data_IF_824939389802
#
_entry.id   IF_824939389802
#
_cell.length_a   1.000
_cell.length_b   1.000
_cell.length_c   1.000
_cell.angle_alpha   90.00
_cell.angle_beta   90.00
_cell.angle_gamma   90.00
#
_symmetry.space_group_name_H-M   'P 1'
#
loop_
_entity.id
_entity.type
_entity.pdbx_description
1 polymer ?
#
# COMPACT_ATOMS: atom_id res chain seq x y z
N UNK A 1 29.11 13.75 -68.05
CA UNK A 1 28.41 12.65 -67.06
C UNK A 1 29.48 12.05 -66.37
N UNK A 2 31.13 11.48 -66.99
CA UNK A 2 31.82 11.11 -65.78
C UNK A 2 32.11 11.68 -64.55
N UNK A 3 32.57 12.99 -64.83
CA UNK A 3 32.73 13.56 -63.59
C UNK A 3 32.15 13.73 -62.42
N UNK A 4 30.70 14.18 -63.07
CA UNK A 4 29.30 14.20 -62.42
C UNK A 4 29.79 13.04 -61.16
N UNK A 5 29.93 12.11 -62.08
CA UNK A 5 29.94 10.48 -61.02
C UNK A 5 31.43 10.34 -60.36
N UNK A 6 31.71 10.62 -60.41
CA UNK A 6 34.03 10.67 -59.85
C UNK A 6 33.38 11.91 -58.56
N UNK A 7 32.45 13.26 -58.39
CA UNK A 7 32.08 13.64 -57.54
C UNK A 7 31.38 12.93 -57.04
N UNK A 8 30.77 12.82 -57.22
CA UNK A 8 29.47 11.71 -55.95
C UNK A 8 30.17 10.73 -55.61
N UNK A 9 30.75 9.95 -56.03
CA UNK A 9 31.90 8.76 -55.25
C UNK A 9 33.00 9.43 -54.45
N UNK A 10 33.67 10.35 -54.63
CA UNK A 10 34.54 10.97 -53.72
C UNK A 10 33.70 12.07 -52.27
N UNK A 11 32.57 12.31 -52.77
CA UNK A 11 31.42 12.62 -51.26
C UNK A 11 31.30 11.86 -50.81
N UNK A 12 30.68 10.93 -51.34
CA UNK A 12 30.62 9.52 -50.43
C UNK A 12 31.37 8.38 -49.78
N UNK A 13 32.51 8.64 -50.23
CA UNK A 13 33.75 8.11 -49.52
C UNK A 13 33.85 9.08 -48.34
N UNK A 14 34.10 10.45 -48.37
CA UNK A 14 34.44 11.61 -47.27
C UNK A 14 33.43 11.39 -46.54
N UNK A 15 32.41 11.00 -46.91
CA UNK A 15 30.96 11.19 -45.98
C UNK A 15 30.85 9.58 -45.24
N UNK A 16 31.47 8.30 -45.55
CA UNK A 16 31.61 7.05 -44.55
C UNK A 16 33.44 7.53 -44.11
N UNK A 17 33.76 7.59 -44.71
CA UNK A 17 35.01 7.53 -43.45
C UNK A 17 35.28 8.87 -42.77
N UNK A 18 34.14 10.18 -42.63
CA UNK A 18 33.68 10.83 -41.57
C UNK A 18 33.01 10.22 -40.36
N UNK A 19 31.93 9.28 -41.27
CA UNK A 19 31.28 8.58 -40.43
C UNK A 19 31.66 7.22 -39.38
N UNK A 20 32.86 6.57 -40.02
CA UNK A 20 33.50 5.40 -39.43
C UNK A 20 34.48 6.25 -38.34
N UNK A 21 34.92 7.23 -38.41
CA UNK A 21 35.83 8.09 -37.77
C UNK A 21 35.29 8.64 -36.36
N UNK A 22 33.93 9.27 -36.57
CA UNK A 22 33.05 9.90 -35.73
C UNK A 22 32.29 8.47 -34.86
N UNK A 23 31.93 7.07 -35.53
CA UNK A 23 31.48 5.73 -34.69
C UNK A 23 32.53 5.15 -34.19
N UNK A 24 33.67 5.09 -34.48
CA UNK A 24 34.93 4.44 -33.40
C UNK A 24 36.00 5.81 -32.23
N UNK A 25 35.41 6.86 -32.45
CA UNK A 25 35.44 8.13 -31.45
C UNK A 25 34.59 7.70 -30.25
N UNK A 26 34.11 6.40 -30.14
CA UNK A 26 33.59 6.62 -28.33
C UNK A 26 34.75 7.07 -27.60
N UNK A 27 34.53 7.80 -26.51
CA UNK A 27 35.88 7.89 -25.85
C UNK A 27 36.35 7.04 -24.95
N UNK A 28 37.10 6.47 -24.86
CA UNK A 28 37.90 5.30 -24.29
C UNK A 28 37.53 5.50 -22.63
N UNK A 29 37.47 4.01 -22.12
CA UNK A 29 37.11 4.41 -20.48
C UNK A 29 37.85 5.03 -19.38
N UNK A 30 39.40 5.07 -20.04
CA UNK A 30 40.08 5.15 -19.50
C UNK A 30 40.28 6.69 -19.63
N UNK A 31 39.75 7.67 -20.49
CA UNK A 31 39.33 8.82 -21.02
C UNK A 31 38.43 9.67 -20.49
N UNK A 32 37.04 8.30 -19.83
CA UNK A 32 36.29 8.74 -19.18
C UNK A 32 36.76 9.30 -17.42
N UNK A 33 38.04 8.33 -17.49
CA UNK A 33 38.38 8.13 -15.72
C UNK A 33 39.41 8.79 -15.79
N UNK A 34 40.70 9.44 -16.71
CA UNK A 34 41.10 10.82 -16.62
C UNK A 34 40.24 12.30 -16.40
N UNK A 35 39.05 12.42 -16.45
CA UNK A 35 38.45 13.61 -16.50
C UNK A 35 37.83 13.47 -14.95
N UNK A 36 37.88 12.48 -14.57
CA UNK A 36 37.19 12.66 -12.84
C UNK A 36 38.36 12.66 -12.43
N UNK A 37 39.57 12.81 -12.36
CA UNK A 37 40.95 12.76 -11.98
C UNK A 37 41.11 14.19 -10.83
N UNK A 38 40.45 15.68 -11.72
CA UNK A 38 40.50 16.55 -11.25
C UNK A 38 40.01 17.49 -10.46
N UNK A 39 38.10 16.97 -10.36
CA UNK A 39 37.32 17.88 -9.39
C UNK A 39 36.93 16.26 -8.41
N UNK A 40 37.36 16.85 -7.25
CA UNK A 40 36.56 15.70 -5.98
C UNK A 40 34.97 16.00 -6.56
N UNK A 41 34.59 15.02 -7.27
CA UNK A 41 32.85 15.24 -7.81
C UNK A 41 32.40 14.47 -6.36
N UNK A 42 32.45 14.51 -5.22
CA UNK A 42 31.79 14.52 -4.05
C UNK A 42 30.37 14.69 -4.50
N UNK A 43 29.49 14.03 -4.31
CA UNK A 43 27.96 13.77 -4.63
C UNK A 43 27.52 14.20 -3.50
N UNK A 44 27.61 15.32 -3.13
CA UNK A 44 27.66 16.29 -1.91
C UNK A 44 25.47 16.15 -1.76
N UNK A 45 24.89 15.18 -0.52
CA UNK A 45 23.34 15.48 -0.49
C UNK A 45 22.59 16.96 -0.49
N UNK A 46 21.80 17.51 -1.20
CA UNK A 46 21.62 19.19 -1.08
C UNK A 46 20.95 19.13 0.26
N UNK A 47 21.21 20.38 1.03
CA UNK A 47 19.98 20.82 2.08
C UNK A 47 19.42 21.38 1.26
N UNK A 48 18.05 21.30 1.72
CA UNK A 48 17.05 22.28 1.19
C UNK A 48 16.61 22.87 2.00
N UNK A 49 15.64 23.85 2.16
CA UNK A 49 15.29 24.62 3.24
C UNK A 49 13.62 23.79 2.75
N UNK A 50 13.00 23.38 3.74
CA UNK A 50 11.72 22.71 3.65
C UNK A 50 10.43 24.23 3.31
N UNK A 51 10.66 24.97 3.79
CA UNK A 51 10.26 26.54 4.07
C UNK A 51 10.59 27.73 3.37
N UNK A 52 11.28 26.89 1.67
CA UNK A 52 11.15 28.03 0.45
C UNK A 52 9.90 28.58 0.17
N UNK A 53 10.03 29.85 -0.38
CA UNK A 53 8.99 30.55 -0.32
C UNK A 53 8.47 30.23 -2.10
N UNK A 54 9.34 30.01 -2.92
CA UNK A 54 9.14 29.05 -4.21
C UNK A 54 8.28 28.22 -4.96
N UNK A 55 8.03 27.39 -3.65
CA UNK A 55 7.33 25.91 -2.86
C UNK A 55 6.09 26.15 -2.65
N UNK A 56 6.62 27.99 -1.32
CA UNK A 56 4.59 27.39 -0.58
C UNK A 56 3.58 28.00 -0.97
N UNK A 57 3.90 29.22 -2.16
CA UNK A 57 3.29 29.82 -3.26
C UNK A 57 2.16 28.52 -4.09
N UNK A 58 2.83 27.86 -3.63
CA UNK A 58 2.22 26.68 -4.42
C UNK A 58 1.32 25.27 -3.44
N UNK A 59 1.37 25.70 -1.95
CA UNK A 59 0.89 24.95 -1.19
C UNK A 59 -0.25 25.20 -0.34
N UNK A 60 -1.50 24.71 -0.77
CA UNK A 60 -2.99 25.07 -0.01
C UNK A 60 -3.12 24.37 0.79
N UNK A 61 -3.99 24.91 2.02
CA UNK A 61 -4.62 24.38 3.13
C UNK A 61 -5.97 24.25 2.29
N UNK A 62 -6.61 22.78 2.37
CA UNK A 62 -7.49 22.04 2.25
C UNK A 62 -8.41 22.18 3.53
N UNK A 63 -8.15 22.58 4.88
CA UNK A 63 -9.10 22.56 5.84
C UNK A 63 -9.24 21.45 6.47
N UNK A 64 -10.54 21.45 7.02
CA UNK A 64 -10.33 20.12 7.88
C UNK A 64 -11.63 19.06 6.94
N UNK A 65 -11.39 17.71 6.75
CA UNK A 65 -12.02 16.95 6.50
C UNK A 65 -13.44 16.83 7.23
N UNK A 66 -14.42 16.91 6.42
CA UNK A 66 -15.92 16.33 7.37
C UNK A 66 -16.49 15.59 6.84
N UNK A 67 -16.94 14.66 7.28
CA UNK A 67 -17.53 13.25 6.22
C UNK A 67 -19.26 13.69 7.11
N UNK A 68 -20.42 14.44 6.27
CA UNK A 68 -21.23 14.70 7.55
C UNK A 68 -22.15 13.95 6.71
N UNK A 69 -22.56 12.62 7.57
CA UNK A 69 -23.29 11.31 7.56
C UNK A 69 -23.98 11.22 9.03
N UNK A 70 -25.08 10.28 9.12
CA UNK A 70 -24.95 9.79 10.23
C UNK A 70 -24.20 8.79 10.58
N UNK A 71 -23.97 8.34 11.89
CA UNK A 71 -23.05 7.45 12.56
C UNK A 71 -23.48 6.05 11.58
N UNK A 72 -22.33 4.95 11.23
CA UNK A 72 -22.47 3.92 10.58
C UNK A 72 -23.25 3.35 11.95
N UNK A 73 -24.42 2.11 11.70
CA UNK A 73 -25.29 1.62 12.30
C UNK A 73 -25.01 0.44 13.13
N UNK A 74 -23.34 0.05 12.50
CA UNK A 74 -22.88 -1.30 13.16
C UNK A 74 -21.75 -0.64 13.81
N UNK A 75 -21.04 -0.75 15.00
CA UNK A 75 -19.61 -1.34 15.58
C UNK A 75 -19.25 -2.40 15.36
N UNK A 76 -17.47 -1.91 15.19
CA UNK A 76 -16.89 -2.89 15.18
C UNK A 76 -15.76 -2.99 16.27
N UNK A 77 -15.41 -4.20 17.07
CA UNK A 77 -14.85 -4.11 18.03
C UNK A 77 -14.56 -5.55 18.82
N UNK A 78 -12.63 -5.64 18.89
CA UNK A 78 -11.94 -7.31 18.80
C UNK A 78 -12.77 -8.17 18.16
N UNK A 79 -12.97 -8.28 17.34
CA UNK A 79 -13.11 -9.18 16.30
C UNK A 79 -14.78 -9.32 16.01
N UNK A 80 -15.52 -8.47 16.96
CA UNK A 80 -16.98 -8.86 17.03
C UNK A 80 -17.78 -7.14 16.46
N UNK A 81 -18.88 -7.96 15.78
CA UNK A 81 -20.01 -6.64 14.78
C UNK A 81 -21.10 -6.71 16.28
N UNK A 82 -21.29 -5.38 16.07
CA UNK A 82 -23.06 -5.24 16.72
C UNK A 82 -23.31 -3.79 16.52
N UNK A 83 -24.52 -3.69 16.68
CA UNK A 83 -25.38 -2.77 16.00
C UNK A 83 -25.19 -1.49 17.35
N UNK A 84 -24.64 -0.88 16.47
CA UNK A 84 -24.70 0.78 17.05
C UNK A 84 -26.29 1.11 18.06
N UNK A 85 -25.90 0.90 19.63
CA UNK A 85 -26.90 1.21 20.43
C UNK A 85 -27.39 2.54 20.32
N UNK A 86 -26.73 3.79 19.74
CA UNK A 86 -27.10 5.11 19.59
C UNK A 86 -28.09 5.07 18.43
N UNK A 87 -27.82 4.51 17.04
CA UNK A 87 -28.88 4.24 16.16
C UNK A 87 -30.23 3.11 16.68
N UNK A 88 -29.78 2.36 17.70
CA UNK A 88 -30.86 1.79 18.11
C UNK A 88 -32.09 2.88 18.62
N UNK A 89 -31.15 3.52 19.85
CA UNK A 89 -32.14 4.51 20.41
C UNK A 89 -32.57 5.48 19.81
N UNK A 90 -32.75 5.40 18.52
CA UNK A 90 -33.12 6.31 17.45
C UNK A 90 -34.24 5.81 16.58
N UNK A 91 -33.66 4.74 16.24
CA UNK A 91 -34.78 4.72 15.04
C UNK A 91 -35.53 3.13 15.46
N UNK A 92 -35.35 2.28 16.75
CA UNK A 92 -36.06 1.61 17.86
C UNK A 92 -35.44 0.31 16.82
N UNK A 93 -35.95 -0.70 16.92
CA UNK A 93 -35.68 -2.24 16.31
C UNK A 93 -34.71 -2.15 15.23
N UNK A 94 -34.08 -2.65 14.86
CA UNK A 94 -32.64 -2.53 13.54
C UNK A 94 -32.71 -3.97 13.49
N UNK A 95 -32.68 -4.61 12.46
CA UNK A 95 -32.34 -5.69 11.79
C UNK A 95 -31.39 -5.52 10.55
N UNK A 96 -30.27 -6.18 11.18
CA UNK A 96 -29.26 -5.76 9.73
C UNK A 96 -28.74 -7.66 9.29
N UNK A 97 -28.50 -7.78 7.74
CA UNK A 97 -27.63 -8.63 6.97
C UNK A 97 -26.37 -8.36 6.95
N UNK A 98 -25.52 -8.75 7.01
CA UNK A 98 -24.07 -9.08 6.67
C UNK A 98 -23.40 -10.12 6.17
N UNK A 99 -22.87 -9.59 4.50
CA UNK A 99 -22.55 -10.63 3.38
C UNK A 99 -20.69 -10.52 3.14
N UNK A 100 -20.56 -11.56 4.04
CA UNK A 100 -19.15 -11.55 3.62
C UNK A 100 -18.40 -11.42 2.59
N UNK A 101 -17.39 -11.15 1.88
CA UNK A 101 -16.86 -11.80 1.08
C UNK A 101 -15.46 -12.05 0.93
N UNK A 102 -15.64 -13.46 0.01
CA UNK A 102 -14.86 -14.10 -0.39
C UNK A 102 -13.94 -13.99 -1.79
N UNK A 103 -12.79 -13.87 -1.20
CA UNK A 103 -11.58 -13.82 -2.57
C UNK A 103 -11.69 -15.17 -3.06
N UNK A 104 -11.77 -14.31 -4.34
CA UNK A 104 -11.46 -15.91 -5.67
C UNK A 104 -9.72 -15.40 -5.93
N UNK A 105 -9.56 -14.13 -6.46
CA UNK A 105 -8.26 -13.55 -6.74
C UNK A 105 -7.68 -12.10 -6.74
N UNK A 106 -6.94 -11.62 -6.71
CA UNK A 106 -6.73 -9.61 -6.96
C UNK A 106 -7.53 -9.11 -7.99
N UNK A 107 -8.40 -9.77 -8.43
CA UNK A 107 -9.39 -9.00 -9.80
C UNK A 107 -11.14 -9.07 -8.93
N UNK A 108 -11.40 -9.99 -8.37
CA UNK A 108 -12.44 -11.19 -8.42
C UNK A 108 -12.58 -11.04 -6.73
N UNK A 109 -13.83 -10.99 -6.22
CA UNK A 109 -14.44 -11.48 -4.85
C UNK A 109 -15.92 -11.90 -5.24
N UNK A 110 -16.23 -12.78 -4.40
CA UNK A 110 -17.66 -13.44 -4.68
C UNK A 110 -18.39 -13.17 -3.18
N UNK A 111 -19.59 -13.15 -2.74
CA UNK A 111 -20.64 -13.62 -1.58
C UNK A 111 -20.36 -14.31 -1.16
N UNK A 112 -19.51 -14.41 -0.13
CA UNK A 112 -19.50 -15.53 1.06
C UNK A 112 -20.86 -15.92 2.13
N UNK A 113 -20.16 -16.24 2.98
CA UNK A 113 -21.35 -15.93 4.76
C UNK A 113 -22.14 -15.29 4.47
N UNK A 114 -23.50 -15.59 5.15
CA UNK A 114 -24.49 -14.69 5.12
C UNK A 114 -24.89 -14.45 6.74
N UNK A 115 -24.68 -13.52 7.72
CA UNK A 115 -25.42 -13.43 8.84
C UNK A 115 -26.37 -12.27 9.19
N UNK A 116 -27.27 -12.56 9.65
CA UNK A 116 -28.31 -12.21 10.28
C UNK A 116 -28.49 -11.43 11.68
N UNK A 117 -28.60 -10.46 12.20
CA UNK A 117 -28.59 -9.71 13.17
C UNK A 117 -29.56 -8.90 14.24
N UNK A 118 -29.92 -8.57 14.71
CA UNK A 118 -31.28 -7.84 15.22
C UNK A 118 -30.88 -6.90 16.47
N UNK A 119 -31.24 -5.85 17.00
CA UNK A 119 -30.63 -4.76 17.77
C UNK A 119 -30.76 -5.76 19.11
N UNK A 120 -31.29 -7.49 19.41
CA UNK A 120 -31.31 -7.99 20.18
C UNK A 120 -30.58 -9.24 20.00
N UNK A 121 -29.96 -9.50 19.16
CA UNK A 121 -28.97 -10.11 19.03
C UNK A 121 -27.51 -10.34 19.79
N UNK A 122 -27.13 -9.33 20.24
CA UNK A 122 -25.83 -8.81 20.70
C UNK A 122 -24.70 -8.63 19.73
N UNK A 123 -23.55 -8.82 20.30
CA UNK A 123 -22.09 -8.53 19.72
C UNK A 123 -22.24 -10.01 18.89
N UNK A 124 -22.04 -10.24 17.59
CA UNK A 124 -21.47 -11.34 17.07
C UNK A 124 -19.64 -11.15 16.34
N UNK A 125 -19.45 -12.68 16.44
CA UNK A 125 -18.35 -12.81 15.62
C UNK A 125 -17.81 -12.73 14.41
N UNK A 126 -17.31 -12.56 13.68
CA UNK A 126 -16.67 -11.71 12.29
C UNK A 126 -16.80 -13.18 12.00
N UNK A 127 -16.66 -13.59 10.75
CA UNK A 127 -16.33 -14.52 9.94
C UNK A 127 -15.64 -14.75 8.40
N UNK A 128 -15.49 -13.22 8.51
CA UNK A 128 -14.00 -12.28 7.61
C UNK A 128 -13.92 -11.49 7.83
N UNK A 129 -12.71 -11.06 7.45
CA UNK A 129 -12.47 -9.57 7.54
C UNK A 129 -13.25 -8.50 6.56
N UNK A 130 -13.84 -8.34 5.79
CA UNK A 130 -14.50 -7.49 4.82
C UNK A 130 -15.99 -8.33 4.92
N UNK A 131 -17.00 -7.20 4.83
CA UNK A 131 -18.29 -7.49 4.45
C UNK A 131 -18.89 -6.56 4.02
N UNK A 132 -20.42 -6.70 3.27
CA UNK A 132 -21.25 -5.82 2.68
C UNK A 132 -22.31 -5.83 3.68
N UNK A 133 -22.86 -4.63 4.42
CA UNK A 133 -23.67 -4.57 5.39
C UNK A 133 -25.16 -4.02 4.77
N UNK A 134 -26.38 -4.53 5.14
CA UNK A 134 -27.78 -3.12 4.78
C UNK A 134 -28.61 -4.16 6.26
N UNK A 135 -28.66 -2.64 7.04
CA UNK A 135 -29.76 -2.74 7.71
C UNK A 135 -31.57 -1.68 7.27
N UNK A 136 -32.07 -2.47 7.64
CA UNK A 136 -33.76 -2.06 8.04
C UNK A 136 -33.66 -1.64 9.37
N UNK A 137 -34.79 -0.28 10.05
CA UNK A 137 -34.98 0.08 11.15
C UNK A 137 -36.40 -0.65 10.71
N UNK A 138 -37.14 -0.52 11.86
CA UNK A 138 -38.62 -0.21 12.63
C UNK A 138 -39.55 0.66 11.36
N UNK A 139 -39.23 1.84 11.46
CA UNK A 139 -39.70 2.99 10.75
C UNK A 139 -39.18 3.09 9.01
N UNK A 140 -38.56 1.54 8.44
CA UNK A 140 -38.51 1.70 6.84
C UNK A 140 -37.17 2.20 6.31
N UNK A 141 -36.19 2.93 7.71
CA UNK A 141 -34.68 3.40 7.00
C UNK A 141 -33.96 2.17 6.32
N UNK A 142 -33.22 2.26 5.73
CA UNK A 142 -32.34 1.51 5.01
C UNK A 142 -30.96 2.33 5.17
N UNK A 143 -29.99 1.74 5.71
CA UNK A 143 -28.73 1.86 5.77
C UNK A 143 -27.76 0.41 4.94
N UNK A 144 -26.35 1.37 4.37
CA UNK A 144 -25.87 0.17 3.53
C UNK A 144 -24.72 0.65 3.95
N UNK A 145 -23.51 -0.52 3.37
CA UNK A 145 -22.31 0.13 3.68
C UNK A 145 -21.60 -1.14 3.60
N UNK A 146 -20.08 -0.76 2.83
CA UNK A 146 -19.00 -1.84 3.22
C UNK A 146 -17.85 -1.30 4.18
N UNK A 147 -17.56 -2.66 5.25
CA UNK A 147 -16.99 -2.79 6.71
C UNK A 147 -15.98 -3.09 6.68
N UNK A 148 -14.83 -3.20 7.34
CA UNK A 148 -13.76 -4.35 7.28
C UNK A 148 -13.59 -4.00 8.79
N UNK A 149 -13.43 -5.22 9.25
CA UNK A 149 -12.72 -5.55 11.18
C UNK A 149 -11.39 -6.91 10.34
N UNK A 150 -10.94 -6.84 11.81
CA UNK A 150 -9.91 -8.17 11.99
C UNK A 150 -10.53 -9.34 12.58
N UNK A 151 -11.18 -10.31 11.61
CA UNK A 151 -11.12 -12.10 11.69
C UNK A 151 -10.37 -12.33 12.59
N UNK A 152 -10.87 -13.03 13.65
CA UNK A 152 -9.54 -14.02 14.21
C UNK A 152 -9.20 -15.13 13.26
N UNK A 153 -8.10 -15.19 12.60
CA UNK A 153 -7.66 -16.47 11.67
C UNK A 153 -7.24 -17.19 12.88
N UNK A 154 -7.92 -18.93 13.22
CA UNK A 154 -7.53 -19.78 13.68
C UNK A 154 -5.92 -20.17 13.86
N UNK A 155 -6.23 -20.43 11.85
CA UNK A 155 -4.90 -21.05 11.34
C UNK A 155 -3.43 -20.48 11.75
N UNK A 156 -3.80 -18.94 11.58
CA UNK A 156 -2.83 -17.84 11.85
C UNK A 156 -2.45 -17.50 13.41
N UNK A 157 -3.25 -17.99 14.33
CA UNK A 157 -3.08 -17.53 15.56
C UNK A 157 -2.57 -19.09 16.29
N UNK A 158 -3.03 -20.42 15.82
CA UNK A 158 -2.25 -21.87 16.40
C UNK A 158 -0.79 -21.53 15.72
N UNK A 159 -0.33 -21.02 14.52
CA UNK A 159 0.89 -21.00 13.77
C UNK A 159 1.51 -19.91 14.95
N UNK A 160 1.36 -18.49 15.16
CA UNK A 160 1.66 -18.29 15.94
C UNK A 160 2.07 -18.54 17.52
N UNK A 161 0.59 -19.36 18.00
CA UNK A 161 1.40 -19.89 19.50
C UNK A 161 2.41 -20.89 19.32
N UNK A 162 2.23 -21.62 17.98
CA UNK A 162 3.00 -22.90 17.77
C UNK A 162 4.99 -22.50 18.01
N UNK A 163 4.90 -21.04 17.64
CA UNK A 163 6.14 -20.89 17.02
C UNK A 163 6.80 -20.27 18.40
N UNK A 164 8.00 -20.94 18.17
CA UNK A 164 8.76 -20.27 19.91
C UNK A 164 10.02 -19.86 19.44
N UNK A 165 10.13 -18.53 19.38
CA UNK A 165 10.98 -17.58 19.62
C UNK A 165 12.40 -18.03 19.51
N UNK A 166 14.02 -17.56 19.51
CA UNK A 166 15.15 -17.55 19.94
C UNK A 166 14.90 -16.88 20.99
N UNK A 167 15.84 -17.66 22.75
CA UNK A 167 15.77 -17.31 23.83
C UNK A 167 15.91 -15.16 23.57
N UNK A 168 17.40 -14.96 22.49
CA UNK A 168 17.62 -13.49 22.37
C UNK A 168 17.18 -12.76 21.06
N UNK A 169 15.58 -13.34 20.88
CA UNK A 169 14.66 -12.81 19.54
C UNK A 169 14.16 -11.41 20.16
N UNK A 170 14.27 -10.44 19.54
CA UNK A 170 13.43 -9.14 19.99
C UNK A 170 12.08 -9.22 20.31
N UNK A 171 11.41 -10.16 19.75
CA UNK A 171 9.14 -10.04 20.14
C UNK A 171 8.97 -8.85 19.80
N UNK A 172 9.53 -8.57 18.63
CA UNK A 172 8.67 -6.76 18.13
C UNK A 172 7.67 -6.91 17.11
N UNK A 173 6.70 -6.46 17.60
CA UNK A 173 5.73 -5.78 15.91
C UNK A 173 5.97 -5.06 15.48
N UNK A 174 5.89 -5.41 14.15
CA UNK A 174 6.95 -4.51 12.91
C UNK A 174 5.66 -3.79 12.16
N UNK A 175 5.65 -2.38 12.27
CA UNK A 175 4.90 -1.53 11.08
C UNK A 175 5.39 -1.01 9.98
N UNK A 176 5.46 -1.27 9.07
CA UNK A 176 5.37 -0.64 7.36
C UNK A 176 4.28 0.47 7.30
N UNK A 177 4.69 1.73 7.36
CA UNK A 177 3.72 2.55 6.81
C UNK A 177 4.08 3.40 5.73
N UNK A 178 3.74 3.35 4.86
CA UNK A 178 3.86 4.29 3.54
C UNK A 178 2.69 5.50 3.13
N UNK A 179 3.34 6.50 2.42
CA UNK A 179 2.31 7.36 1.93
C UNK A 179 2.74 7.78 0.07
N UNK A 180 1.62 6.94 -0.77
CA UNK A 180 2.17 7.56 -1.51
C UNK A 180 1.20 8.59 -2.69
N UNK A 181 2.66 10.01 -2.96
CA UNK A 181 3.67 9.51 -3.33
C UNK A 181 4.47 11.57 -2.71
N UNK A 182 5.17 11.18 -1.87
CA UNK A 182 5.35 12.56 -0.93
C UNK A 182 7.29 12.02 -0.77
N UNK A 183 7.37 13.80 -1.29
CA UNK A 183 8.93 13.71 -1.21
C UNK A 183 9.52 14.19 0.60
N UNK A 184 10.58 14.06 1.29
CA UNK A 184 10.82 13.92 2.74
C UNK A 184 10.13 15.35 2.83
N UNK A 185 10.68 16.63 1.99
CA UNK A 185 10.62 17.95 2.34
C UNK A 185 8.89 17.93 2.01
N UNK A 186 8.40 17.59 1.04
CA UNK A 186 6.83 17.63 1.28
C UNK A 186 6.27 17.07 2.32
N UNK A 187 6.70 16.02 3.18
CA UNK A 187 6.08 15.40 4.57
C UNK A 187 6.02 16.53 5.80
N UNK A 188 7.05 16.77 5.25
CA UNK A 188 7.98 17.90 6.57
C UNK A 188 6.82 19.16 6.80
N UNK A 189 6.51 19.51 5.34
CA UNK A 189 5.40 20.64 5.09
C UNK A 189 4.11 20.35 5.77
N UNK A 190 3.70 19.31 4.91
CA UNK A 190 2.61 18.65 5.17
C UNK A 190 1.39 17.88 6.09
N UNK A 191 2.91 17.34 7.00
CA UNK A 191 2.67 16.70 8.06
C UNK A 191 3.46 16.79 9.13
N UNK A 192 3.70 18.58 9.68
CA UNK A 192 4.51 19.33 10.25
C UNK A 192 4.50 18.69 12.21
N UNK A 193 3.20 18.57 11.85
CA UNK A 193 2.70 17.86 13.51
C UNK A 193 3.22 16.33 13.66
N UNK A 194 3.20 15.59 12.96
CA UNK A 194 3.18 14.06 12.51
C UNK A 194 5.13 14.19 12.88
N UNK A 195 5.55 14.53 11.66
CA UNK A 195 7.01 15.14 11.50
C UNK A 195 7.50 14.97 12.52
N UNK A 196 7.29 16.22 13.53
CA UNK A 196 7.73 16.77 15.02
C UNK A 196 7.52 15.46 16.22
N UNK A 197 6.40 14.89 15.86
CA UNK A 197 5.85 13.80 16.58
C UNK A 197 6.72 12.61 16.61
N UNK A 198 7.40 12.10 15.26
CA UNK A 198 7.85 11.24 15.07
C UNK A 198 9.57 11.74 16.01
N UNK A 199 10.25 12.65 15.78
CA UNK A 199 11.61 12.96 15.53
C UNK A 199 11.93 13.39 17.30
N UNK A 200 10.62 14.19 17.71
CA UNK A 200 10.95 14.58 19.00
C UNK A 200 10.31 13.58 20.38
N UNK A 201 8.99 12.83 20.16
CA UNK A 201 8.22 12.25 21.17
C UNK A 201 9.20 11.03 20.80
N UNK A 202 8.87 9.95 19.42
CA UNK A 202 9.32 8.65 19.56
C UNK A 202 10.85 8.91 19.18
N UNK A 203 11.58 9.79 18.78
CA UNK A 203 13.25 9.46 18.70
C UNK A 203 12.88 8.90 17.46
N UNK A 204 12.49 8.97 16.55
CA UNK A 204 12.57 8.25 15.67
C UNK A 204 13.78 8.10 14.64
N UNK A 205 14.53 7.33 14.37
CA UNK A 205 15.94 7.60 13.14
C UNK A 205 15.58 8.23 12.00
N UNK A 206 16.06 9.42 11.34
CA UNK A 206 15.92 10.25 10.14
C UNK A 206 16.83 9.23 9.40
N UNK A 207 16.08 8.86 8.46
CA UNK A 207 16.90 8.27 6.86
C UNK A 207 17.37 9.65 6.23
N UNK A 208 18.27 10.42 6.43
CA UNK A 208 18.06 11.59 5.42
C UNK A 208 18.63 11.12 3.94
N UNK A 209 19.63 10.51 3.75
CA UNK A 209 20.20 10.04 2.43
C UNK A 209 19.12 8.67 2.14
N UNK A 210 18.29 8.41 2.50
CA UNK A 210 17.29 7.56 1.54
C UNK A 210 17.02 8.10 0.47
N UNK A 211 17.23 7.04 -0.49
CA UNK A 211 16.77 7.04 -2.37
C UNK A 211 16.00 5.84 -2.58
N UNK A 212 14.96 6.18 -3.72
CA UNK A 212 14.52 4.83 -4.35
C UNK A 212 15.46 4.50 -5.33
N UNK A 213 15.02 3.46 -5.97
CA UNK A 213 15.96 2.53 -6.70
C UNK A 213 15.44 2.74 -7.90
N UNK A 214 14.19 3.55 -8.06
CA UNK A 214 13.44 3.62 -9.28
C UNK A 214 12.60 4.26 -9.41
N UNK A 215 11.97 5.00 -10.44
CA UNK A 215 10.75 5.97 -10.44
C UNK A 215 9.39 5.32 -10.03
N UNK A 216 8.99 4.62 -10.66
CA UNK A 216 7.76 3.79 -10.33
C UNK A 216 7.72 3.03 -8.84
N UNK A 217 6.12 3.25 -7.97
CA UNK A 217 5.85 2.48 -6.68
C UNK A 217 6.44 1.51 -6.89
N UNK A 218 6.28 0.12 -7.99
CA UNK A 218 6.80 -0.93 -7.56
C UNK A 218 7.75 -0.78 -7.95
N UNK A 219 9.02 -0.08 -8.49
CA UNK A 219 10.11 -0.37 -8.56
C UNK A 219 11.28 0.45 -7.07
N UNK A 220 10.39 1.51 -6.71
CA UNK A 220 10.80 1.21 -4.97
C UNK A 220 10.65 0.18 -3.79
N UNK A 221 9.05 0.11 -3.97
CA UNK A 221 8.79 -1.21 -2.47
C UNK A 221 9.29 -2.52 -3.44
N UNK A 222 9.33 -2.96 -4.11
CA UNK A 222 9.48 -4.35 -5.13
C UNK A 222 11.42 -4.96 -4.17
N UNK A 223 12.32 -3.87 -4.24
CA UNK A 223 13.36 -3.89 -3.39
C UNK A 223 13.20 -3.66 -2.16
N UNK A 224 12.81 -2.61 -1.80
CA UNK A 224 12.37 -2.41 0.03
C UNK A 224 12.08 -4.10 0.71
N UNK A 225 11.27 -4.42 0.02
CA UNK A 225 10.47 -6.08 0.24
C UNK A 225 11.24 -7.21 0.31
N UNK A 226 11.69 -7.40 -1.01
CA UNK A 226 12.59 -8.57 -1.51
C UNK A 226 14.01 -8.40 -1.53
N UNK A 227 14.90 -7.42 -1.27
CA UNK A 227 15.95 -6.92 -1.46
C UNK A 227 16.22 -6.96 -3.02
N UNK A 228 15.39 -6.98 -3.90
CA UNK A 228 16.01 -7.57 -5.55
C UNK A 228 14.94 -6.45 -6.37
N UNK A 229 15.39 -5.92 -6.93
CA UNK A 229 15.67 -5.31 -8.10
C UNK A 229 14.33 -5.86 -9.17
N UNK A 230 13.30 -5.43 -9.92
CA UNK A 230 12.44 -5.88 -10.48
C UNK A 230 12.66 -6.68 -11.64
N UNK A 231 14.36 -6.41 -12.59
CA UNK A 231 14.47 -7.33 -13.67
C UNK A 231 15.43 -8.67 -13.15
N UNK A 232 15.99 -8.55 -11.46
CA UNK A 232 16.60 -9.94 -10.75
C UNK A 232 15.45 -10.69 -10.60
N UNK A 233 14.42 -10.16 -10.42
CA UNK A 233 13.23 -11.34 -9.68
C UNK A 233 12.54 -11.84 -11.18
N UNK A 234 11.63 -12.95 -11.17
CA UNK A 234 11.04 -13.92 -11.72
C UNK A 234 9.75 -12.56 -12.79
N UNK A 235 9.47 -12.85 -14.28
CA UNK A 235 8.46 -12.40 -15.04
C UNK A 235 7.33 -12.24 -14.33
N UNK A 236 6.67 -11.21 -13.73
CA UNK A 236 5.39 -11.20 -13.44
C UNK A 236 4.39 -9.85 -14.16
N UNK A 237 5.18 -9.27 -15.27
CA UNK A 237 4.40 -8.47 -15.83
C UNK A 237 3.19 -8.91 -17.12
N UNK A 238 1.77 -7.98 -16.44
CA UNK A 238 0.80 -9.00 -16.78
C UNK A 238 1.20 -8.88 -18.87
N UNK A 239 1.43 -7.77 -19.54
CA UNK A 239 1.91 -7.83 -20.92
C UNK A 239 3.12 -9.22 -21.80
N UNK A 240 3.36 -9.50 -20.42
CA UNK A 240 4.60 -10.96 -20.80
C UNK A 240 3.28 -12.22 -20.81
N UNK A 241 3.46 -13.26 -22.05
CA UNK A 241 2.76 -14.07 -21.70
C UNK A 241 3.35 -15.34 -21.17
N UNK A 242 4.11 -15.63 -20.86
CA UNK A 242 4.69 -16.51 -19.92
C UNK A 242 4.71 -16.20 -18.26
N UNK A 243 4.43 -14.90 -17.59
CA UNK A 243 4.07 -14.52 -16.47
C UNK A 243 3.76 -15.13 -15.23
N UNK A 244 4.40 -15.17 -14.32
CA UNK A 244 4.15 -15.83 -12.75
C UNK A 244 3.47 -14.92 -12.26
N UNK A 245 2.48 -15.37 -11.50
CA UNK A 245 2.26 -14.83 -10.34
C UNK A 245 2.80 -13.70 -9.49
N UNK A 246 2.54 -12.66 -8.82
CA UNK A 246 3.39 -11.98 -8.07
C UNK A 246 4.03 -12.42 -6.42
N UNK A 247 2.90 -13.94 -6.16
CA UNK A 247 3.47 -15.17 -5.02
C UNK A 247 4.46 -15.70 -5.32
N UNK A 248 5.35 -15.50 -6.12
CA UNK A 248 6.69 -15.95 -6.73
C UNK A 248 8.06 -15.40 -5.73
N UNK A 249 7.77 -14.05 -5.83
CA UNK A 249 8.77 -13.04 -4.88
C UNK A 249 9.26 -13.28 -3.35
N UNK A 250 10.68 -13.10 -3.12
CA UNK A 250 11.11 -13.65 -1.97
C UNK A 250 10.71 -12.30 -0.98
N UNK A 251 9.62 -12.12 -0.85
CA UNK A 251 8.73 -11.06 0.26
C UNK A 251 9.50 -11.31 1.12
N UNK A 252 9.46 -10.03 2.28
CA UNK A 252 9.93 -10.08 3.86
C UNK A 252 8.78 -10.72 4.28
N UNK A 253 7.36 -10.44 4.12
CA UNK A 253 6.48 -11.13 5.07
C UNK A 253 6.65 -12.25 5.06
N UNK A 254 7.14 -13.34 4.18
CA UNK A 254 7.01 -14.67 4.06
C UNK A 254 8.23 -15.16 5.22
N UNK A 255 9.43 -14.34 5.41
CA UNK A 255 9.90 -14.88 6.67
C UNK A 255 9.35 -14.13 8.14
N UNK A 256 8.51 -13.46 7.98
CA UNK A 256 7.47 -13.39 9.17
C UNK A 256 6.41 -14.22 9.28
N UNK A 257 5.85 -14.53 8.25
CA UNK A 257 5.44 -15.92 8.35
C UNK A 257 5.48 -17.11 8.58
N UNK A 258 6.68 -17.43 8.55
CA UNK A 258 7.66 -18.87 8.98
C UNK A 258 8.19 -18.56 9.90
N UNK A 259 8.25 -17.21 10.66
CA UNK A 259 8.60 -17.19 11.84
C UNK A 259 7.45 -16.62 13.00
N UNK A 260 6.28 -17.01 13.04
CA UNK A 260 5.48 -17.32 13.57
C UNK A 260 4.16 -15.83 13.59
N UNK A 261 4.66 -15.23 12.76
CA UNK A 261 4.00 -13.46 12.82
C UNK A 261 2.62 -13.78 12.17
N UNK A 262 1.68 -12.74 12.66
CA UNK A 262 0.35 -12.44 11.66
C UNK A 262 0.50 -11.32 10.42
N UNK A 263 0.56 -11.79 9.49
CA UNK A 263 0.65 -10.81 9.06
C UNK A 263 -0.25 -10.27 7.95
N UNK A 264 -0.41 -9.02 7.69
CA UNK A 264 -1.23 -7.96 6.44
C UNK A 264 -0.85 -6.96 5.55
N UNK A 265 -1.63 -7.23 4.95
CA UNK A 265 -1.02 -6.05 3.36
C UNK A 265 -2.06 -5.65 3.02
N UNK A 266 -2.26 -3.73 2.99
CA UNK A 266 -3.11 -3.15 2.70
C UNK A 266 -2.57 -1.93 1.71
N UNK A 267 -3.57 -1.73 0.75
CA UNK A 267 -3.22 -0.32 -0.23
C UNK A 267 -4.41 -0.10 -0.58
N UNK A 268 -4.65 1.16 0.02
CA UNK A 268 -6.23 2.13 -0.55
C UNK A 268 -6.68 2.49 -1.73
N UNK A 269 -5.43 2.48 -3.17
CA UNK A 269 -6.16 2.53 -4.43
C UNK A 269 -5.75 1.09 -5.32
N UNK A 270 -7.24 0.84 -5.56
CA UNK A 270 -7.06 -0.58 -6.06
C UNK A 270 -6.94 -0.53 -7.30
N UNK A 271 -7.19 0.22 -8.45
CA UNK A 271 -7.03 0.20 -9.79
C UNK A 271 -5.87 0.72 -10.12
N UNK A 272 -4.73 1.25 -9.38
CA UNK A 272 -3.45 1.62 -9.83
C UNK A 272 -2.66 1.06 -8.52
N UNK A 273 -2.89 -0.85 -7.65
CA UNK A 273 -2.39 -1.18 -7.03
C UNK A 273 -0.37 -1.60 -7.27
N UNK A 274 0.42 -1.54 -6.48
CA UNK A 274 1.51 -1.66 -6.77
C UNK A 274 1.80 -2.92 -7.51
N UNK A 275 0.97 -4.37 -6.76
CA UNK A 275 1.30 -5.40 -7.41
C UNK A 275 0.07 -6.09 -8.75
N UNK A 276 -0.81 -5.11 -9.10
CA UNK A 276 -1.87 -5.53 -9.95
C UNK A 276 -2.49 -4.38 -10.75
N UNK A 277 -1.51 -3.34 -10.73
CA UNK A 277 -1.71 -2.22 -12.11
C UNK A 277 -0.85 -3.44 -13.37
N UNK A 278 0.50 -2.60 -13.37
CA UNK A 278 1.36 -3.61 -14.43
C UNK A 278 1.57 -5.13 -13.87
N UNK A 279 1.62 -5.67 -12.87
CA UNK A 279 1.75 -7.07 -12.75
C UNK A 279 0.56 -7.73 -12.46
N UNK A 280 0.71 -9.19 -12.73
CA UNK A 280 -0.19 -10.29 -12.62
C UNK A 280 -1.30 -10.13 -11.08
N UNK A 281 -0.58 -9.48 -9.96
CA UNK A 281 -1.19 -9.96 -9.11
C UNK A 281 -1.21 -11.40 -8.35
N UNK A 282 -1.50 -11.57 -7.26
CA UNK A 282 -1.69 -12.29 -6.39
C UNK A 282 -2.54 -13.43 -6.81
N UNK A 283 -2.04 -14.77 -6.80
CA UNK A 283 -3.48 -15.70 -6.99
C UNK A 283 -3.78 -16.34 -5.69
N UNK A 284 -3.09 -16.67 -4.93
CA UNK A 284 -3.11 -16.99 -3.27
C UNK A 284 -2.73 -15.64 -2.60
N UNK A 285 -3.43 -15.87 -1.17
CA UNK A 285 -3.16 -14.59 -0.14
C UNK A 285 -1.54 -14.60 -0.09
N UNK A 286 -0.98 -13.21 -0.17
CA UNK A 286 0.10 -12.90 0.13
C UNK A 286 0.18 -12.87 1.62
N UNK A 287 -0.90 -12.68 2.44
CA UNK A 287 -0.53 -12.50 3.82
C UNK A 287 -2.38 -13.30 4.53
N UNK A 288 -1.98 -12.85 5.91
CA UNK A 288 -2.86 -13.61 6.84
C UNK A 288 -4.12 -12.29 6.63
N UNK A 289 -3.71 -11.44 6.45
CA UNK A 289 -5.02 -10.08 6.36
C UNK A 289 -4.88 -9.28 5.03
N UNK A 290 -5.86 -9.66 4.20
CA UNK A 290 -4.86 -8.78 2.61
C UNK A 290 -6.26 -8.44 2.66
N UNK A 291 -6.13 -6.86 2.83
CA UNK A 291 -7.10 -5.85 2.12
C UNK A 291 -7.62 -5.42 0.60
N UNK A 292 -7.20 -6.43 -0.45
CA UNK A 292 -7.24 -6.21 -1.81
C UNK A 292 -8.57 -5.94 -2.24
N UNK A 293 -9.52 -6.82 -1.46
CA UNK A 293 -11.20 -7.03 -1.86
C UNK A 293 -11.29 -6.10 -1.05
N UNK A 294 -11.29 -5.60 -0.11
CA UNK A 294 -12.45 -4.69 0.72
C UNK A 294 -11.92 -3.40 -0.46
N UNK A 295 -10.87 -3.15 -0.90
CA UNK A 295 -11.05 -1.81 -1.53
C UNK A 295 -11.30 -1.55 -2.80
N UNK A 296 -11.59 -3.13 -3.74
CA UNK A 296 -12.59 -3.48 -4.99
C UNK A 296 -13.86 -2.90 -4.52
N UNK A 297 -14.19 -3.71 -3.73
CA UNK A 297 -15.61 -2.79 -3.38
C UNK A 297 -15.62 -2.24 -2.83
N UNK A 298 -14.95 -1.41 -2.11
CA UNK A 298 -15.04 0.30 -1.91
C UNK A 298 -15.23 1.11 -3.00
N UNK A 299 -14.17 1.35 -4.23
CA UNK A 299 -14.42 1.66 -5.40
C UNK A 299 -15.48 1.90 -6.31
N UNK A 300 -16.14 0.93 -6.09
CA UNK A 300 -17.57 0.57 -6.61
C UNK A 300 -19.22 1.61 -6.16
N UNK A 301 -18.52 1.17 -4.70
CA UNK A 301 -19.83 2.39 -4.05
C UNK A 301 -19.20 3.71 -3.56
N UNK A 302 -18.19 4.16 -3.87
CA UNK A 302 -17.26 5.60 -3.48
C UNK A 302 -17.87 6.65 -3.85
N UNK A 303 -18.85 6.74 -5.36
CA UNK A 303 -19.55 7.67 -5.52
C UNK A 303 -20.75 7.65 -5.08
N UNK A 304 -21.36 6.70 -3.82
CA UNK A 304 -22.56 7.06 -3.24
C UNK A 304 -21.82 7.90 -1.89
N UNK A 305 -20.59 8.09 -1.65
CA UNK A 305 -20.29 8.93 -0.51
C UNK A 305 -19.54 10.37 -0.37
N UNK A 306 -20.02 11.00 -0.04
CA UNK A 306 -18.90 12.28 0.05
C UNK A 306 -17.64 11.84 -0.07
N UNK A 307 -17.31 13.08 -0.75
CA UNK A 307 -15.70 12.78 -1.31
C UNK A 307 -15.00 12.97 -0.63
N UNK A 308 -13.65 11.75 -0.81
CA UNK A 308 -12.79 11.37 0.51
C UNK A 308 -13.55 10.77 1.66
N UNK A 309 -14.67 10.45 1.99
CA UNK A 309 -15.06 9.27 2.82
C UNK A 309 -16.10 7.90 2.82
N UNK A 310 -15.80 7.12 3.30
CA UNK A 310 -16.75 6.34 3.40
C UNK A 310 -18.04 5.65 4.42
N UNK A 311 -19.45 6.09 4.22
CA UNK A 311 -20.11 6.37 5.32
C UNK A 311 -19.93 7.54 6.37
N UNK A 312 -19.94 7.94 7.25
CA UNK A 312 -19.44 9.27 8.13
C UNK A 312 -17.97 9.15 8.45
N UNK A 313 -17.23 8.02 7.99
CA UNK A 313 -15.80 7.59 8.35
C UNK A 313 -14.92 8.59 7.17
N UNK A 314 -13.67 9.11 7.51
CA UNK A 314 -12.48 9.92 6.76
C UNK A 314 -12.07 8.72 6.10
N UNK A 315 -11.67 8.41 4.12
CA UNK A 315 -11.22 7.83 4.11
C UNK A 315 -9.95 7.10 4.57
N UNK A 316 -8.86 7.68 4.77
CA UNK A 316 -7.25 7.89 5.93
C UNK A 316 -7.37 7.20 6.69
N UNK A 317 -8.85 6.76 7.45
CA UNK A 317 -9.12 6.47 9.19
C UNK A 317 -10.35 5.29 8.46
N UNK A 318 -10.57 5.00 8.02
CA UNK A 318 -10.90 3.61 7.26
C UNK A 318 -9.43 2.65 6.88
N UNK A 319 -8.54 3.15 6.14
CA UNK A 319 -7.75 2.28 5.82
C UNK A 319 -6.60 2.28 6.81
N UNK A 320 -6.41 3.16 7.77
CA UNK A 320 -5.82 2.81 9.27
C UNK A 320 -6.36 1.63 10.35
N UNK A 321 -7.89 1.56 10.18
CA UNK A 321 -8.18 0.92 11.48
C UNK A 321 -7.85 -0.31 11.62
N UNK A 322 -8.07 -1.35 10.36
CA UNK A 322 -8.06 -2.67 10.46
C UNK A 322 -6.62 -3.30 10.51
N UNK A 323 -5.72 -2.51 9.97
CA UNK A 323 -4.06 -2.96 10.32
C UNK A 323 -3.10 -2.52 11.76
N UNK A 324 -4.00 -1.08 12.21
CA UNK A 324 -3.89 -0.92 13.43
C UNK A 324 -4.79 -1.56 14.84
N UNK A 325 -5.75 -2.13 14.01
CA UNK A 325 -6.23 -3.46 15.14
C UNK A 325 -5.73 -4.24 15.55
N UNK A 326 -5.14 -4.99 14.07
CA UNK A 326 -3.68 -6.52 14.14
C UNK A 326 -3.12 -5.77 15.18
N UNK A 327 -2.40 -4.83 14.94
CA UNK A 327 -1.32 -4.35 15.78
C UNK A 327 -1.70 -3.96 17.45
N UNK A 328 -2.96 -3.42 17.67
CA UNK A 328 -3.38 -2.86 19.15
C UNK A 328 -3.95 -4.12 19.98
N UNK A 329 -4.30 -5.65 19.27
CA UNK A 329 -4.73 -6.60 20.05
C UNK A 329 -3.77 -7.35 20.20
N UNK A 330 -2.69 -6.98 19.83
CA UNK A 330 -0.98 -7.92 19.58
C UNK A 330 -0.67 -7.98 21.63
N UNK A 331 -1.04 -7.01 22.24
CA UNK A 331 -0.76 -6.85 23.38
C UNK A 331 -0.89 -8.47 24.60
N UNK A 332 -1.07 -9.36 23.85
CA UNK A 332 -1.33 -10.50 24.95
C UNK A 332 -0.39 -11.95 24.36
N UNK A 333 0.95 -11.81 23.90
CA UNK A 333 1.70 -12.88 24.48
C UNK A 333 1.40 -13.36 22.97
N UNK A 334 0.61 -13.14 21.84
CA UNK A 334 -0.12 -14.56 20.96
C UNK A 334 -0.18 -14.10 19.87
N UNK A 335 0.04 -12.80 19.45
CA UNK A 335 0.62 -12.02 17.91
C UNK A 335 1.84 -10.97 17.97
N UNK A 336 2.92 -11.51 17.16
CA UNK A 336 3.75 -10.63 16.57
C UNK A 336 3.19 -10.10 15.35
N UNK A 337 2.93 -9.28 14.85
CA UNK A 337 2.51 -8.49 13.49
C UNK A 337 3.53 -8.07 12.57
N UNK A 338 3.58 -8.57 11.66
CA UNK A 338 4.01 -7.15 10.58
C UNK A 338 2.88 -6.88 9.55
N UNK A 339 2.94 -5.73 9.19
CA UNK A 339 1.42 -4.88 8.82
C UNK A 339 2.69 -4.07 8.20
N UNK A 340 2.10 -4.10 6.41
CA UNK A 340 2.34 -2.95 5.50
C UNK A 340 1.35 -2.41 4.96
N UNK A 341 0.86 -1.14 5.26
CA UNK A 341 0.07 -0.52 4.85
C UNK A 341 0.88 0.52 4.20
N UNK A 342 0.00 0.90 2.49
CA UNK A 342 0.72 2.03 1.66
C UNK A 342 -0.37 2.93 1.19
#
# INVERSE_FOLDING_TARGET
MAALIGLVFLLLLCFHTFLSVFLTHSPNLEEIQRTDEAIEQACRHPDLDHNNPLILKHIVDMGKLECKREEDWIEIRNGKVAINYIIVKRHGEIKCTLTFLKRVDDFTSVKGKVIEMSSSTGPVLLRGDFFHVKCESKDGLKWKNIMAGVNRNETAVERANSHKPPPDAMKLNVLMFGLDSMSRLHYMRKLPKTYKYLTEVLKASVLKGYNIVGDGTPQALIPMLTGNTEPELPETRKRMSNANYVNIYPFAWKNFTDNGYVTAYAEDVPFTGVFTYRLKGFNELPTDHYMRSFYIEVDKVLKEHPKLCLGNTPRHKVSKNPPFQIISNCDSKVFDGTVITL
#
